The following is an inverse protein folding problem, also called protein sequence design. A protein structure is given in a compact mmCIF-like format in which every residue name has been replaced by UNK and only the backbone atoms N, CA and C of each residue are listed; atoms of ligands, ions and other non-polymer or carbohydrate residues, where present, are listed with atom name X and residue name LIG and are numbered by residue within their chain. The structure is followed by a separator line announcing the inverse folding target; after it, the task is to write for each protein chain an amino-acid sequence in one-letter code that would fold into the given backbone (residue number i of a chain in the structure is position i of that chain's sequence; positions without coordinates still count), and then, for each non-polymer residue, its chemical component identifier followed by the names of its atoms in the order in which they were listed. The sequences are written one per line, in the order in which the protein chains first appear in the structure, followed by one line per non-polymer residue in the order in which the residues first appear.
data_IF_505317546290
#
_entry.id   IF_505317546290
#
_cell.length_a   1.000
_cell.length_b   1.000
_cell.length_c   1.000
_cell.angle_alpha   90.00
_cell.angle_beta   90.00
_cell.angle_gamma   90.00
#
_symmetry.space_group_name_H-M   'P 1'
#
loop_
_entity.id
_entity.type
_entity.pdbx_description
1 polymer ?
#
# COMPACT_ATOMS: atom_id res chain seq x y z
N UNK A 1 -12.27 -4.22 6.10
CA UNK A 1 -12.22 -4.93 4.83
C UNK A 1 -13.68 -4.17 3.99
N UNK A 2 -13.51 -4.49 2.88
CA UNK A 2 -14.55 -3.15 1.89
C UNK A 2 -15.13 -4.40 0.88
N UNK A 3 -16.11 -5.10 1.05
CA UNK A 3 -16.42 -6.27 0.18
C UNK A 3 -15.41 -7.07 -0.31
N UNK A 4 -15.00 -7.81 1.64
CA UNK A 4 -14.02 -9.08 1.26
C UNK A 4 -12.81 -8.73 1.30
N UNK A 5 -12.23 -7.71 0.78
CA UNK A 5 -11.14 -7.10 0.83
C UNK A 5 -10.39 -6.39 1.78
N UNK A 6 -9.32 -6.92 2.21
CA UNK A 6 -8.56 -6.59 3.19
C UNK A 6 -7.74 -5.40 3.08
N UNK A 7 -7.47 -4.29 4.41
CA UNK A 7 -6.75 -2.67 3.91
C UNK A 7 -7.02 -2.46 2.91
N UNK A 8 -7.97 -2.55 2.28
CA UNK A 8 -8.74 -0.80 1.55
C UNK A 8 -8.94 -0.25 2.38
N UNK A 9 -8.36 1.20 1.50
CA UNK A 9 -8.92 2.40 2.16
C UNK A 9 -10.11 2.94 2.34
N UNK A 10 -10.50 2.73 3.39
CA UNK A 10 -12.05 3.25 3.44
C UNK A 10 -12.02 4.55 3.06
N UNK A 11 -11.27 5.45 3.47
CA UNK A 11 -11.28 7.23 3.37
C UNK A 11 -11.26 7.65 2.36
N UNK A 12 -10.95 6.84 1.09
CA UNK A 12 -10.72 6.94 -0.32
C UNK A 12 -12.04 5.99 -1.14
N UNK A 13 -12.56 5.19 -0.61
CA UNK A 13 -13.68 4.11 -1.31
C UNK A 13 -14.66 5.11 -1.23
N UNK A 14 -15.45 5.28 -2.43
CA UNK A 14 -16.88 5.90 -2.60
C UNK A 14 -17.67 4.55 -1.88
N UNK A 15 -18.89 5.33 -1.17
CA UNK A 15 -20.13 4.16 -0.55
C UNK A 15 -20.92 4.02 -1.94
N UNK A 16 -20.89 2.37 -2.04
CA UNK A 16 -22.41 2.40 -2.81
C UNK A 16 -23.47 1.41 -2.11
N UNK A 17 -24.45 1.80 -2.43
CA UNK A 17 -25.83 0.36 -2.32
C UNK A 17 -24.51 -0.86 -2.33
N UNK A 18 -24.92 -1.80 -1.22
CA UNK A 18 -25.13 -2.77 -1.06
C UNK A 18 -23.47 -3.49 -0.91
N UNK A 19 -22.43 -2.46 -0.79
CA UNK A 19 -20.93 -2.46 -0.01
C UNK A 19 -21.53 -3.01 1.68
N UNK A 20 -20.51 -4.01 1.54
CA UNK A 20 -19.57 -4.51 2.99
C UNK A 20 -19.16 -3.88 3.60
N UNK A 21 -18.77 -3.09 4.83
CA UNK A 21 -17.81 -2.80 4.93
C UNK A 21 -17.63 -3.30 6.51
N UNK A 22 -16.95 -4.03 6.88
CA UNK A 22 -16.29 -4.70 7.87
C UNK A 22 -15.03 -4.35 8.68
N UNK A 23 -15.49 -3.79 10.27
CA UNK A 23 -13.16 -3.45 10.55
C UNK A 23 -12.56 -4.58 11.00
N UNK A 24 -11.38 -4.40 11.30
CA UNK A 24 -10.77 -5.55 10.87
C UNK A 24 -10.41 -5.72 12.90
N UNK A 25 -10.29 -7.60 13.04
CA UNK A 25 -10.01 -7.61 14.12
C UNK A 25 -9.26 -6.97 15.00
N UNK A 26 -9.63 -6.70 16.37
CA UNK A 26 -9.16 -6.35 17.35
C UNK A 26 -7.81 -6.59 17.22
N UNK A 27 -7.37 -8.33 17.45
CA UNK A 27 -6.43 -8.79 17.47
C UNK A 27 -6.19 -10.03 16.39
N UNK A 28 -5.05 -9.92 15.62
CA UNK A 28 -4.94 -11.00 14.66
C UNK A 28 -5.27 -10.22 13.22
N UNK A 29 -4.82 -10.78 12.08
CA UNK A 29 -5.03 -10.52 10.68
C UNK A 29 -6.27 -10.30 10.18
N UNK A 30 -6.77 -9.80 9.55
CA UNK A 30 -7.63 -9.85 9.17
C UNK A 30 -8.03 -11.16 8.10
N UNK A 31 -8.91 -12.00 8.15
CA UNK A 31 -9.07 -13.65 7.38
C UNK A 31 -9.05 -13.50 6.22
N UNK A 32 -8.02 -14.38 5.32
CA UNK A 32 -8.46 -14.51 4.16
C UNK A 32 -9.67 -14.86 3.77
N UNK A 33 -9.92 -14.95 2.16
CA UNK A 33 -11.31 -15.35 1.82
C UNK A 33 -11.42 -16.53 1.30
N UNK A 34 -12.39 -17.98 2.00
CA UNK A 34 -12.57 -19.10 2.14
C UNK A 34 -13.12 -19.70 1.22
N UNK A 35 -12.02 -20.36 0.11
CA UNK A 35 -12.27 -21.01 -0.86
C UNK A 35 -12.83 -22.30 -0.57
N UNK A 36 -14.21 -21.98 -0.31
CA UNK A 36 -15.44 -23.80 0.15
C UNK A 36 -16.06 -23.97 -1.23
N UNK A 37 -15.49 -25.39 -1.52
CA UNK A 37 -16.29 -26.59 -2.32
C UNK A 37 -15.82 -27.56 -2.30
N UNK A 38 -16.34 -28.48 -2.92
CA UNK A 38 -16.54 -30.33 -2.77
C UNK A 38 -14.83 -30.52 -2.83
N UNK A 39 -14.28 -29.77 -4.00
CA UNK A 39 -12.71 -29.68 -4.70
C UNK A 39 -11.62 -29.17 -4.06
N UNK A 40 -11.87 -29.08 -2.94
CA UNK A 40 -11.13 -27.91 -2.06
C UNK A 40 -10.15 -27.42 -2.26
N UNK A 41 -9.02 -28.02 -3.19
CA UNK A 41 -7.50 -27.72 -4.04
C UNK A 41 -7.25 -27.30 -5.27
N UNK A 42 -8.85 -27.53 -6.28
CA UNK A 42 -8.70 -27.38 -7.31
C UNK A 42 -9.92 -26.24 -7.51
N UNK A 43 -10.72 -26.08 -7.15
CA UNK A 43 -11.81 -24.79 -7.17
C UNK A 43 -11.28 -23.37 -7.23
N UNK A 44 -10.53 -22.94 -8.64
CA UNK A 44 -10.82 -21.62 -8.28
C UNK A 44 -11.70 -20.97 -8.01
N UNK A 45 -11.43 -20.04 -6.82
CA UNK A 45 -12.21 -18.71 -6.32
C UNK A 45 -12.69 -18.39 -7.68
N UNK A 46 -14.04 -18.11 -8.15
CA UNK A 46 -14.52 -17.16 -9.08
C UNK A 46 -14.48 -15.80 -8.89
N UNK A 47 -13.41 -15.18 -9.06
CA UNK A 47 -13.07 -13.94 -8.73
C UNK A 47 -13.12 -13.42 -10.14
N UNK A 48 -13.89 -11.76 -10.22
CA UNK A 48 -13.76 -11.76 -11.66
C UNK A 48 -12.96 -11.14 -12.16
N UNK A 49 -12.79 -11.54 -13.50
CA UNK A 49 -11.49 -11.33 -14.32
C UNK A 49 -11.25 -10.08 -14.18
N UNK A 50 -9.52 -9.80 -13.52
CA UNK A 50 -8.54 -8.63 -13.62
C UNK A 50 -8.32 -7.94 -14.77
N UNK A 51 -8.95 -6.94 -15.52
CA UNK A 51 -8.36 -6.53 -16.73
C UNK A 51 -7.10 -5.87 -16.25
N UNK A 52 -6.19 -6.16 -17.45
CA UNK A 52 -4.95 -4.91 -17.26
C UNK A 52 -4.86 -4.14 -18.63
N UNK A 53 -5.70 -3.00 -18.51
CA UNK A 53 -4.68 -2.04 -19.73
C UNK A 53 -3.07 -1.60 -19.88
N UNK A 54 -2.53 -1.60 -20.91
CA UNK A 54 -0.96 -1.23 -21.21
C UNK A 54 -1.31 -0.20 -22.06
N UNK A 55 -0.21 0.88 -21.38
CA UNK A 55 -0.70 2.11 -22.36
C UNK A 55 1.23 2.72 -22.25
N UNK A 56 1.00 3.51 -23.29
CA UNK A 56 2.71 3.67 -23.27
C UNK A 56 2.14 5.56 -23.08
N UNK A 57 2.92 6.60 -23.00
CA UNK A 57 3.15 8.23 -22.60
C UNK A 57 4.08 8.76 -22.77
N UNK A 58 4.36 10.10 -23.02
CA UNK A 58 5.69 10.37 -22.94
C UNK A 58 5.97 10.87 -21.69
N UNK A 59 5.01 11.76 -20.64
CA UNK A 59 4.81 12.41 -19.59
C UNK A 59 3.55 11.78 -18.45
N UNK A 60 4.00 10.87 -17.77
CA UNK A 60 3.23 10.41 -16.61
C UNK A 60 3.26 11.40 -15.69
N UNK A 61 1.85 11.70 -14.59
CA UNK A 61 1.87 13.00 -14.02
C UNK A 61 1.10 12.70 -12.68
N UNK A 62 1.96 11.77 -11.46
CA UNK A 62 1.09 11.18 -10.36
C UNK A 62 0.68 12.29 -9.32
N UNK A 63 -0.49 12.55 -9.39
CA UNK A 63 -1.22 13.40 -8.40
C UNK A 63 -1.51 14.61 -9.08
N UNK A 64 -3.41 14.68 -9.26
CA UNK A 64 -3.90 15.81 -10.10
C UNK A 64 -4.17 17.30 -9.10
N UNK A 65 -3.38 17.50 -8.10
CA UNK A 65 -3.43 18.62 -7.51
C UNK A 65 -2.75 19.90 -8.22
N UNK A 66 -2.75 21.03 -7.77
CA UNK A 66 -2.08 22.01 -8.48
C UNK A 66 -1.05 22.32 -9.01
N UNK A 67 0.33 21.31 -8.41
CA UNK A 67 1.45 20.96 -9.01
C UNK A 67 1.17 20.40 -10.14
N UNK A 68 0.55 19.05 -10.16
CA UNK A 68 0.50 18.06 -10.77
C UNK A 68 -0.17 18.94 -12.28
N UNK A 69 -1.26 19.22 -12.42
CA UNK A 69 -2.05 19.92 -13.69
C UNK A 69 -1.21 20.91 -14.17
N UNK A 70 -0.65 22.06 -12.96
CA UNK A 70 0.80 22.75 -13.60
C UNK A 70 1.52 21.69 -14.80
N UNK A 71 2.24 20.92 -14.37
CA UNK A 71 3.17 20.01 -14.81
C UNK A 71 2.48 19.62 -15.97
N UNK A 72 1.31 18.71 -16.14
CA UNK A 72 0.50 18.31 -17.09
C UNK A 72 0.66 19.20 -18.34
N UNK A 73 -0.23 20.16 -17.77
CA UNK A 73 -0.40 21.55 -18.91
C UNK A 73 0.91 22.36 -19.43
N UNK A 74 2.19 22.13 -18.74
CA UNK A 74 3.37 22.80 -19.36
C UNK A 74 3.46 21.38 -20.50
N UNK A 75 3.70 19.95 -20.28
CA UNK A 75 4.23 18.75 -20.80
C UNK A 75 3.31 19.45 -21.97
N UNK A 76 1.98 19.13 -21.90
CA UNK A 76 0.92 19.17 -23.32
C UNK A 76 1.29 20.55 -24.02
N UNK A 77 2.18 21.58 -23.57
CA UNK A 77 1.77 22.66 -24.51
C UNK A 77 3.25 22.53 -25.67
N UNK A 78 3.94 21.65 -24.94
CA UNK A 78 5.14 21.19 -25.93
C UNK A 78 5.06 20.23 -26.95
N UNK A 79 3.41 19.81 -26.72
CA UNK A 79 2.90 18.53 -28.08
C UNK A 79 3.19 17.15 -27.19
N UNK A 80 3.66 16.52 -26.35
CA UNK A 80 3.56 15.45 -25.56
C UNK A 80 2.36 14.96 -25.17
N UNK A 81 2.46 13.60 -25.67
CA UNK A 81 1.32 12.76 -24.79
C UNK A 81 1.62 13.08 -22.94
N UNK A 82 0.32 13.38 -22.18
CA UNK A 82 0.31 13.10 -21.29
C UNK A 82 -0.60 12.46 -20.39
N UNK A 83 -0.28 11.61 -19.68
CA UNK A 83 -1.50 10.80 -18.50
C UNK A 83 -1.31 11.59 -17.31
N UNK A 84 -2.17 11.69 -16.34
CA UNK A 84 -2.50 12.23 -14.84
C UNK A 84 -3.34 10.95 -14.47
N UNK A 85 -2.38 10.46 -13.49
CA UNK A 85 -2.67 9.61 -12.23
C UNK A 85 -3.33 10.21 -11.30
N UNK A 86 -4.73 10.31 -10.65
CA UNK A 86 -5.18 10.80 -9.38
C UNK A 86 -5.61 9.48 -8.39
N UNK A 87 -5.40 9.31 -6.84
CA UNK A 87 -6.02 8.76 -6.12
C UNK A 87 -7.64 8.99 -5.81
N UNK A 88 -7.62 10.76 -6.26
CA UNK A 88 -8.97 11.10 -6.11
C UNK A 88 -9.79 11.00 -7.02
N UNK A 89 -9.74 10.36 -8.23
CA UNK A 89 -9.81 10.21 -9.43
C UNK A 89 -10.10 8.17 -9.98
N UNK A 90 -9.58 7.73 -8.79
CA UNK A 90 -9.53 6.16 -8.35
C UNK A 90 -8.82 5.61 -9.19
N UNK A 91 -7.94 6.47 -9.62
CA UNK A 91 -6.37 5.88 -10.30
C UNK A 91 -5.15 6.35 -9.13
N UNK A 92 -4.88 5.09 -8.65
CA UNK A 92 -4.19 5.23 -7.67
C UNK A 92 -2.60 4.14 -8.09
N UNK A 93 -1.46 5.08 -7.67
CA UNK A 93 -0.16 4.15 -8.65
C UNK A 93 0.31 3.93 -7.33
N UNK A 94 0.59 2.40 -7.54
CA UNK A 94 0.91 1.61 -6.45
C UNK A 94 2.45 1.17 -6.33
N UNK A 95 2.93 1.68 -7.64
CA UNK A 95 4.56 1.36 -8.12
C UNK A 95 4.81 1.75 -9.02
N UNK A 96 6.52 2.30 -8.74
CA UNK A 96 7.36 2.34 -9.85
C UNK A 96 8.39 1.70 -10.22
N UNK A 97 8.80 0.66 -11.42
CA UNK A 97 9.62 0.19 -11.82
C UNK A 97 10.33 0.70 -12.10
N UNK A 98 12.03 -0.21 -12.05
CA UNK A 98 12.99 0.19 -13.17
C UNK A 98 12.57 0.37 -14.75
N UNK A 99 12.80 0.81 -15.40
CA UNK A 99 11.98 0.93 -16.58
C UNK A 99 11.05 1.34 -17.28
N UNK A 100 11.11 2.78 -16.58
CA UNK A 100 9.65 3.74 -16.06
C UNK A 100 8.54 2.84 -16.05
N UNK A 101 7.90 1.78 -15.82
CA UNK A 101 6.77 1.45 -15.88
C UNK A 101 6.42 1.57 -14.34
N UNK A 102 4.97 2.49 -14.61
CA UNK A 102 3.95 2.58 -13.61
C UNK A 102 3.24 1.99 -13.70
N UNK A 103 2.78 1.08 -12.28
CA UNK A 103 1.93 0.12 -12.05
C UNK A 103 0.63 0.89 -11.18
N UNK A 104 -0.69 1.20 -11.96
CA UNK A 104 -1.88 1.93 -10.92
C UNK A 104 -3.09 0.73 -11.02
N UNK A 105 -3.61 1.39 -9.78
CA UNK A 105 -5.00 0.75 -10.02
C UNK A 105 -5.85 1.54 -10.42
N UNK A 106 -7.16 1.27 -11.12
CA UNK A 106 -7.84 2.33 -11.90
C UNK A 106 -9.53 1.67 -11.48
N UNK A 107 -10.89 2.18 -11.82
CA UNK A 107 -11.64 2.08 -11.44
C UNK A 107 -12.41 0.36 -12.38
N UNK A 108 -11.67 0.45 -13.55
CA UNK A 108 -11.86 -0.86 -14.39
C UNK A 108 -11.21 -2.16 -13.95
N UNK A 109 -9.76 -1.86 -13.26
CA UNK A 109 -9.07 -2.90 -13.04
C UNK A 109 -7.28 -2.43 -12.93
N UNK A 110 -6.17 -3.27 -13.75
CA UNK A 110 -4.72 -2.31 -13.45
C UNK A 110 -4.49 -1.86 -14.72
N UNK A 111 -3.75 -0.49 -14.07
CA UNK A 111 -2.47 -0.31 -15.42
C UNK A 111 -1.41 -0.16 -15.44
N UNK A 112 -0.91 -0.59 -16.64
CA UNK A 112 0.56 -1.20 -16.61
C UNK A 112 0.67 0.18 -17.69
N UNK A 113 1.27 1.44 -17.35
CA UNK A 113 1.93 2.14 -18.26
C UNK A 113 3.23 2.58 -18.33
N UNK A 114 3.27 2.86 -19.39
CA UNK A 114 5.45 2.69 -20.10
C UNK A 114 5.12 4.97 -19.81
N UNK A 115 6.24 5.31 -19.06
CA UNK A 115 6.27 6.49 -19.37
C UNK A 115 7.90 6.99 -19.67
N UNK A 116 8.20 8.22 -20.79
CA UNK A 116 8.89 8.53 -21.10
C UNK A 116 10.25 9.31 -19.92
N UNK A 117 9.21 10.01 -19.18
CA UNK A 117 9.27 11.26 -18.19
C UNK A 117 8.31 10.95 -17.19
N UNK A 118 8.48 10.69 -15.50
CA UNK A 118 7.30 10.62 -14.47
C UNK A 118 7.74 12.04 -13.93
N UNK A 119 6.60 12.16 -13.24
CA UNK A 119 6.44 13.59 -12.83
C UNK A 119 5.82 13.23 -11.39
N UNK A 120 6.39 13.22 -10.03
CA UNK A 120 5.74 13.10 -9.04
C UNK A 120 5.48 14.33 -8.50
N UNK A 121 3.75 14.24 -8.31
CA UNK A 121 3.22 15.42 -7.61
C UNK A 121 2.03 15.14 -6.78
N UNK A 122 2.41 14.07 -5.58
CA UNK A 122 1.54 13.62 -4.82
C UNK A 122 1.63 14.14 -3.37
N UNK A 123 1.91 15.29 -3.37
CA UNK A 123 1.99 16.41 -2.29
C UNK A 123 2.97 15.95 -1.05
N UNK A 124 1.97 16.60 -0.03
CA UNK A 124 2.54 16.08 1.44
C UNK A 124 1.54 15.38 2.29
N UNK A 125 1.87 14.16 3.30
CA UNK A 125 0.39 14.04 4.29
C UNK A 125 1.18 14.77 5.58
N UNK A 126 -0.13 15.53 5.97
CA UNK A 126 0.53 15.75 7.55
C UNK A 126 0.84 15.03 8.68
N UNK A 127 1.21 15.57 9.21
CA UNK A 127 1.98 14.86 10.71
C UNK A 127 0.57 14.63 11.99
N UNK A 128 0.82 13.20 12.44
CA UNK A 128 0.09 12.64 13.45
C UNK A 128 1.43 12.95 14.52
N UNK A 129 1.22 13.38 15.43
CA UNK A 129 2.00 13.67 17.14
C UNK A 129 1.83 11.67 17.57
N UNK A 130 3.04 11.78 18.23
CA UNK A 130 3.52 11.02 18.95
C UNK A 130 3.46 11.02 19.92
N UNK A 131 2.33 11.00 21.55
CA UNK A 131 2.31 11.35 22.89
C UNK A 131 1.34 10.07 23.20
N UNK A 132 1.12 10.20 24.64
CA UNK A 132 0.39 9.15 25.26
C UNK A 132 -1.52 9.37 24.68
N UNK A 133 -2.09 8.43 24.85
CA UNK A 133 -3.23 8.45 24.07
C UNK A 133 -3.20 9.03 22.48
N UNK A 134 -2.66 8.88 21.33
CA UNK A 134 -2.54 9.07 20.15
C UNK A 134 -2.94 7.77 19.21
N UNK A 135 -3.34 6.80 19.98
CA UNK A 135 -3.57 5.47 18.98
C UNK A 135 -5.44 5.77 19.50
N UNK A 136 -6.47 7.11 20.50
CA UNK A 136 -7.23 7.01 20.55
C UNK A 136 -8.18 7.65 19.44
N UNK A 137 -9.48 7.02 19.35
CA UNK A 137 -10.48 7.52 18.24
C UNK A 137 -11.00 9.12 18.35
N UNK A 138 -11.47 9.28 17.43
CA UNK A 138 -11.58 10.89 17.11
C UNK A 138 -10.67 11.82 16.91
N UNK A 139 -9.26 11.66 17.13
CA UNK A 139 -8.13 12.21 16.52
C UNK A 139 -8.03 12.38 15.21
N UNK A 140 -7.79 13.47 14.23
CA UNK A 140 -7.93 13.80 12.66
C UNK A 140 -6.96 14.92 12.05
N UNK A 141 -6.47 14.98 10.97
CA UNK A 141 -5.92 15.81 10.31
C UNK A 141 -6.91 17.11 9.89
N UNK A 142 -6.19 18.23 9.92
CA UNK A 142 -7.02 19.15 9.02
C UNK A 142 -7.95 19.21 8.05
N UNK A 143 -7.35 18.45 6.62
CA UNK A 143 -7.74 17.69 5.57
C UNK A 143 -8.62 17.13 5.69
N UNK A 144 -8.54 16.28 6.86
CA UNK A 144 -9.92 15.19 7.33
C UNK A 144 -10.98 15.90 7.64
N UNK A 145 -10.57 16.32 9.02
CA UNK A 145 -11.81 17.46 9.44
C UNK A 145 -12.71 18.32 8.49
N UNK A 146 -11.78 18.66 7.48
CA UNK A 146 -12.79 19.80 6.69
C UNK A 146 -13.49 18.97 5.22
N UNK A 147 -13.09 17.68 5.06
CA UNK A 147 -13.88 16.71 4.31
C UNK A 147 -15.08 16.22 5.05
N UNK A 148 -14.51 16.09 5.95
CA UNK A 148 -16.03 15.44 7.02
C UNK A 148 -17.09 16.51 7.48
N UNK A 149 -16.61 17.75 7.87
CA UNK A 149 -17.13 18.86 7.72
C UNK A 149 -18.33 19.13 6.81
N UNK A 150 -17.69 19.20 5.37
CA UNK A 150 -18.24 19.64 4.09
C UNK A 150 -19.15 18.30 3.63
N UNK A 151 -18.88 16.97 4.27
CA UNK A 151 -19.73 15.94 3.85
C UNK A 151 -20.81 16.20 5.21
N UNK A 152 -21.18 17.62 5.79
CA UNK A 152 -22.66 17.42 6.91
C UNK A 152 -22.23 16.78 8.42
N UNK A 153 -21.23 16.22 8.88
CA UNK A 153 -20.75 15.42 9.86
C UNK A 153 -20.46 16.20 10.21
N UNK A 154 -21.60 15.87 11.79
CA UNK A 154 -21.13 16.22 13.21
C UNK A 154 -19.69 15.79 13.96
N UNK A 155 -18.85 17.03 14.27
CA UNK A 155 -17.68 16.67 14.67
C UNK A 155 -17.47 16.61 16.16
N UNK A 156 -18.97 16.96 16.84
CA UNK A 156 -19.19 17.12 18.05
C UNK A 156 -18.43 18.84 18.74
N UNK A 157 -17.68 18.48 20.03
CA UNK A 157 -17.08 19.78 20.91
C UNK A 157 -15.63 19.45 20.06
N UNK A 158 -15.04 20.14 18.87
CA UNK A 158 -14.02 19.80 18.31
C UNK A 158 -13.24 20.69 18.82
N UNK A 159 -11.65 20.58 19.09
CA UNK A 159 -10.56 21.24 18.69
C UNK A 159 -9.37 21.16 18.09
N UNK A 160 -8.53 22.57 17.88
CA UNK A 160 -7.68 22.31 16.63
C UNK A 160 -6.63 22.73 18.03
N UNK A 161 -5.43 21.35 17.54
CA UNK A 161 -3.86 21.53 17.95
C UNK A 161 -2.80 22.04 16.62
N UNK A 162 -2.26 23.46 16.96
CA UNK A 162 -1.42 23.57 15.73
C UNK A 162 -2.24 24.79 15.06
N UNK A 163 -2.47 24.37 13.58
CA UNK A 163 -2.45 25.25 12.55
C UNK A 163 -4.29 24.74 12.09
N UNK A 164 -4.87 25.62 12.23
CA UNK A 164 -6.68 25.28 12.67
C UNK A 164 -7.50 24.72 10.97
N UNK A 165 -8.04 23.94 11.01
CA UNK A 165 -8.73 23.56 9.83
C UNK A 165 -9.56 24.75 8.92
N UNK A 166 -9.49 24.83 7.82
CA UNK A 166 -10.23 26.02 6.87
C UNK A 166 -11.59 25.54 7.19
N UNK A 167 -12.46 26.72 7.42
CA UNK A 167 -13.98 26.58 7.65
C UNK A 167 -14.69 25.34 8.95
N UNK A 168 -14.08 24.72 9.86
CA UNK A 168 -14.63 23.84 10.36
C UNK A 168 -14.29 24.72 11.97
N UNK A 169 -15.75 24.73 12.78
CA UNK A 169 -15.74 24.86 13.89
C UNK A 169 -14.74 24.17 14.51
N UNK A 170 -14.24 24.96 15.62
CA UNK A 170 -12.97 24.62 16.18
C UNK A 170 -12.74 25.54 17.38
N UNK A 171 -12.16 24.69 18.92
CA UNK A 171 -11.68 26.37 19.45
C UNK A 171 -9.87 25.70 19.28
N UNK A 172 -9.07 26.90 19.11
CA UNK A 172 -7.58 26.90 18.81
C UNK A 172 -7.24 26.44 20.51
N UNK A 173 -6.16 25.23 21.19
CA UNK A 173 -5.55 25.00 22.01
C UNK A 173 -4.34 25.31 21.71
N UNK A 174 -3.74 26.50 22.52
CA UNK A 174 -2.24 27.31 22.77
C UNK A 174 -1.83 26.42 23.78
N UNK A 175 -0.45 26.41 23.79
CA UNK A 175 0.67 25.48 23.74
C UNK A 175 1.25 24.39 23.28
N UNK A 176 1.68 23.44 24.35
CA UNK A 176 2.15 22.15 23.72
C UNK A 176 1.38 21.06 24.19
N UNK A 177 1.31 20.20 22.73
CA UNK A 177 0.84 19.23 23.43
C UNK A 177 1.08 17.92 23.99
N UNK A 178 0.60 17.49 25.28
CA UNK A 178 1.54 16.66 25.84
C UNK A 178 0.57 15.24 26.08
N UNK A 179 -0.72 15.07 25.97
CA UNK A 179 -1.52 13.37 25.82
C UNK A 179 -2.61 13.77 25.24
N UNK A 180 -3.35 12.47 25.03
CA UNK A 180 -4.95 12.37 24.60
C UNK A 180 -5.22 11.38 25.60
N UNK A 181 -6.36 11.84 26.48
CA UNK A 181 -7.08 10.98 27.60
C UNK A 181 -8.42 10.74 26.85
N UNK A 182 -8.86 9.31 27.29
CA UNK A 182 -10.27 8.64 26.89
C UNK A 182 -10.17 7.06 27.01
N UNK A 183 -10.94 6.61 27.14
CA UNK A 183 -11.42 5.28 26.82
C UNK A 183 -11.72 4.72 25.17
N UNK A 184 -10.92 4.10 24.62
CA UNK A 184 -11.07 3.90 23.09
C UNK A 184 -11.41 4.91 22.06
N UNK A 185 -11.96 6.11 22.58
CA UNK A 185 -12.15 7.65 22.11
C UNK A 185 -11.80 8.45 23.25
N UNK A 186 -11.03 9.45 22.06
CA UNK A 186 -10.73 10.97 23.38
C UNK A 186 -12.25 11.38 23.83
N UNK A 187 -11.49 12.11 25.27
CA UNK A 187 -12.85 12.50 26.10
C UNK A 187 -11.60 14.06 26.22
N UNK A 188 -10.58 14.29 26.53
CA UNK A 188 -9.62 15.36 26.57
C UNK A 188 -8.45 15.53 26.16
N UNK A 189 -7.79 16.31 25.80
CA UNK A 189 -6.62 16.89 25.73
C UNK A 189 -5.81 17.57 26.26
N UNK A 190 -4.80 17.27 26.64
CA UNK A 190 -3.82 17.93 27.46
C UNK A 190 -2.73 18.58 27.13
N UNK A 191 -2.72 19.99 27.37
CA UNK A 191 -1.66 20.87 26.56
C UNK A 191 -0.98 21.82 27.71
N UNK A 192 0.34 21.73 28.02
CA UNK A 192 1.24 22.57 28.78
C UNK A 192 1.83 24.09 28.03
N UNK A 193 1.37 24.77 29.06
CA UNK A 193 1.93 25.94 28.55
C UNK A 193 3.94 26.17 28.76
N UNK A 194 3.86 26.51 27.60
CA UNK A 194 5.78 26.37 27.04
C UNK A 194 7.02 26.84 28.13
N UNK A 195 6.24 27.86 28.87
CA UNK A 195 7.26 28.59 29.83
C UNK A 195 7.21 27.85 30.97
N UNK A 196 5.93 27.88 31.84
CA UNK A 196 5.28 27.44 33.08
C UNK A 196 5.56 26.06 33.23
N UNK A 197 5.60 25.19 32.18
CA UNK A 197 4.80 23.65 32.35
C UNK A 197 3.59 23.45 32.84
N UNK A 198 2.58 24.47 33.09
CA UNK A 198 1.37 24.21 33.60
C UNK A 198 0.42 23.45 32.45
N UNK A 199 0.14 22.70 33.11
CA UNK A 199 -1.02 21.72 32.08
C UNK A 199 -2.53 22.01 32.18
N UNK A 200 -3.22 22.31 30.75
CA UNK A 200 -4.70 22.67 31.33
C UNK A 200 -5.25 21.04 30.37
N UNK A 201 -5.93 20.97 30.97
CA UNK A 201 -6.96 19.55 30.33
C UNK A 201 -8.22 20.63 29.92
N UNK A 202 -8.67 20.22 28.12
CA UNK A 202 -9.74 20.66 27.62
C UNK A 202 -10.45 19.27 27.38
N UNK A 203 -11.96 19.44 27.26
CA UNK A 203 -12.99 18.37 26.48
C UNK A 203 -13.31 18.53 25.21
N UNK A 204 -12.92 17.40 24.56
CA UNK A 204 -13.17 17.72 23.42
C UNK A 204 -13.83 16.27 23.11
N UNK A 205 -14.83 16.20 22.06
CA UNK A 205 -15.13 14.99 20.86
C UNK A 205 -14.20 14.60 19.91
N UNK A 206 -13.63 15.76 19.51
CA UNK A 206 -12.65 15.78 18.24
C UNK A 206 -11.55 16.46 18.31
N UNK A 207 -10.64 15.89 17.89
CA UNK A 207 -9.60 16.73 18.16
C UNK A 207 -8.83 16.72 16.55
N UNK A 208 -8.69 18.08 16.47
CA UNK A 208 -8.36 18.44 14.55
C UNK A 208 -6.25 18.92 14.85
N UNK A 209 -5.54 18.27 13.86
CA UNK A 209 -4.23 18.07 14.21
C UNK A 209 -3.99 18.96 13.02
N UNK A 210 -3.00 20.12 13.38
CA UNK A 210 -2.27 21.01 12.42
C UNK A 210 -0.80 21.09 12.79
N UNK A 211 -0.20 19.63 12.22
CA UNK A 211 1.35 19.35 13.05
C UNK A 211 1.85 19.60 11.62
N UNK A 212 1.94 20.48 11.02
CA UNK A 212 2.86 20.53 9.63
C UNK A 212 2.73 19.12 9.04
N UNK A 213 3.64 18.99 7.81
CA UNK A 213 3.50 18.11 6.86
C UNK A 213 5.12 17.62 6.45
N UNK A 214 4.61 16.19 5.94
CA UNK A 214 5.77 15.52 5.51
C UNK A 214 5.38 14.90 4.14
N UNK A 215 6.73 15.33 2.93
CA UNK A 215 6.67 15.37 1.67
C UNK A 215 6.02 13.44 1.46
N UNK A 216 4.94 13.39 0.30
CA UNK A 216 4.98 11.81 -0.30
C UNK A 216 5.64 11.44 -1.37
N UNK A 217 7.10 11.25 -0.77
CA UNK A 217 8.31 11.34 -1.68
C UNK A 217 8.34 9.73 -2.15
N UNK A 218 7.64 8.81 -1.32
CA UNK A 218 8.16 7.59 -1.61
C UNK A 218 7.63 6.70 -3.12
N UNK A 219 7.07 7.40 -3.71
CA UNK A 219 6.79 6.74 -5.33
C UNK A 219 8.03 7.24 -5.76
N UNK A 220 8.64 8.50 -5.96
CA UNK A 220 9.71 9.14 -6.36
C UNK A 220 10.85 8.53 -6.05
N UNK A 221 11.05 7.89 -4.38
CA UNK A 221 12.40 7.23 -4.23
C UNK A 221 12.23 5.65 -4.53
N UNK A 222 10.78 5.19 -5.35
CA UNK A 222 11.31 4.08 -6.17
C UNK A 222 11.39 3.96 -7.29
N UNK A 223 11.66 4.85 -8.02
CA UNK A 223 12.27 5.16 -9.20
C UNK A 223 13.67 4.89 -9.40
N UNK A 224 14.53 5.37 -8.23
CA UNK A 224 15.91 5.03 -8.27
C UNK A 224 16.53 6.18 -9.51
N UNK A 225 17.21 5.57 -10.21
CA UNK A 225 17.73 6.94 -11.28
C UNK A 225 17.21 6.49 -12.39
N UNK A 226 15.39 6.38 -12.36
CA UNK A 226 14.57 6.77 -13.72
C UNK A 226 14.54 8.04 -13.62
N UNK A 227 13.71 8.57 -14.70
CA UNK A 227 13.30 9.98 -15.21
C UNK A 227 12.25 10.34 -14.63
N UNK A 228 12.59 11.00 -13.44
CA UNK A 228 12.00 11.28 -12.46
C UNK A 228 12.12 12.65 -11.98
N UNK A 229 11.28 13.14 -12.14
CA UNK A 229 11.05 14.97 -11.48
C UNK A 229 9.91 14.56 -10.52
N UNK A 230 10.45 15.32 -9.55
CA UNK A 230 9.05 15.72 -8.03
C UNK A 230 8.90 17.61 -8.22
N UNK A 231 7.74 17.34 -8.18
CA UNK A 231 7.26 18.81 -8.39
C UNK A 231 6.37 18.82 -6.85
N UNK A 232 6.05 20.54 -6.20
CA UNK A 232 5.41 21.20 -5.80
C UNK A 232 5.71 20.21 -3.82
N UNK A 233 4.64 20.47 -2.91
CA UNK A 233 4.57 19.48 -1.96
C UNK A 233 5.48 18.63 -1.77
N UNK A 234 5.76 17.51 -2.76
CA UNK A 234 6.88 16.31 -2.58
C UNK A 234 7.76 16.69 -2.59
N UNK A 235 8.14 17.54 -2.95
CA UNK A 235 9.59 18.18 -3.55
C UNK A 235 9.72 19.30 -2.35
N UNK A 236 8.94 19.68 -1.43
CA UNK A 236 9.39 20.81 -0.53
C UNK A 236 10.21 19.93 0.60
N UNK A 237 11.42 20.85 1.12
CA UNK A 237 11.91 20.51 2.45
C UNK A 237 10.81 21.06 3.54
N UNK A 238 10.64 19.90 4.21
CA UNK A 238 9.93 20.16 5.16
C UNK A 238 10.49 19.33 6.45
N UNK A 239 10.08 20.54 7.65
CA UNK A 239 10.84 20.37 8.90
C UNK A 239 10.68 18.53 9.58
N UNK A 240 11.05 18.03 10.50
CA UNK A 240 10.88 17.04 10.85
C UNK A 240 10.18 17.51 12.18
N UNK A 241 8.74 16.88 12.60
CA UNK A 241 8.78 16.51 13.78
C UNK A 241 9.07 16.67 15.11
N UNK A 242 9.02 17.63 16.55
CA UNK A 242 9.31 16.93 17.36
C UNK A 242 10.19 15.63 17.57
N UNK A 243 10.94 15.10 18.59
CA UNK A 243 11.22 13.83 18.55
C UNK A 243 10.41 13.40 19.66
N UNK A 244 9.62 12.17 19.23
CA UNK A 244 8.64 11.49 20.03
C UNK A 244 9.11 11.32 21.66
N UNK A 245 8.98 11.57 22.71
CA UNK A 245 9.36 10.83 24.67
C UNK A 245 8.46 9.93 24.60
N UNK A 246 6.76 9.37 23.80
CA UNK A 246 6.27 8.58 24.63
C UNK A 246 4.87 8.42 23.26
N UNK A 247 4.16 7.35 23.30
CA UNK A 247 3.27 6.88 22.87
C UNK A 247 3.64 5.93 21.61
N UNK A 248 2.33 5.76 20.72
CA UNK A 248 2.68 4.66 19.58
C UNK A 248 3.20 5.38 18.74
N UNK A 249 3.99 5.25 18.29
CA UNK A 249 5.07 5.93 16.76
C UNK A 249 4.21 5.02 15.76
N UNK A 250 4.04 3.89 15.27
CA UNK A 250 3.38 2.57 14.26
C UNK A 250 2.05 2.02 14.59
N UNK A 251 1.53 2.79 14.23
CA UNK A 251 -0.01 2.53 14.75
C UNK A 251 -0.49 0.77 13.33
N UNK A 252 0.61 0.68 12.33
CA UNK A 252 0.18 -0.48 11.94
C UNK A 252 0.73 -1.66 12.60
N UNK A 253 1.81 -1.57 13.25
CA UNK A 253 2.27 -2.67 14.20
C UNK A 253 2.36 -2.74 15.37
N UNK A 254 2.12 -1.61 16.20
CA UNK A 254 1.81 -1.37 17.45
C UNK A 254 2.80 -0.81 17.94
N UNK A 255 3.84 -0.82 17.24
CA UNK A 255 5.62 -0.49 17.78
C UNK A 255 5.01 1.58 18.53
N UNK A 256 5.86 1.20 19.93
CA UNK A 256 5.75 2.57 20.48
C UNK A 256 7.32 3.17 20.50
N UNK A 257 7.36 4.40 21.39
CA UNK A 257 8.51 5.05 21.85
C UNK A 257 9.57 3.86 22.50
N UNK A 258 8.97 3.24 23.18
CA UNK A 258 9.72 2.01 24.25
C UNK A 258 10.20 0.79 23.31
N UNK A 259 9.68 0.56 22.35
CA UNK A 259 10.38 -0.16 21.44
C UNK A 259 11.56 0.13 20.43
N UNK A 260 11.46 1.87 20.31
CA UNK A 260 12.68 2.02 19.93
C UNK A 260 13.90 2.08 20.69
N UNK A 261 13.36 2.34 21.62
CA UNK A 261 14.32 2.85 22.73
C UNK A 261 15.37 1.29 23.12
N UNK A 262 14.39 0.22 23.42
CA UNK A 262 14.98 -1.32 23.42
C UNK A 262 16.03 -1.36 22.39
N UNK A 263 15.38 -1.22 20.87
CA UNK A 263 15.41 -1.58 20.17
C UNK A 263 16.90 -0.72 19.60
N UNK A 264 17.21 0.99 19.87
CA UNK A 264 18.58 1.37 20.19
C UNK A 264 19.29 1.12 21.25
N UNK A 265 19.25 0.69 22.71
CA UNK A 265 19.84 0.19 23.43
C UNK A 265 20.53 -1.62 23.53
N UNK A 266 20.08 -2.06 22.26
CA UNK A 266 21.27 -3.27 21.79
C UNK A 266 21.82 -2.49 20.54
N UNK A 267 21.89 -1.93 20.61
CA UNK A 267 22.80 -1.48 19.29
C UNK A 267 22.51 -0.93 18.26
N UNK A 268 21.24 -0.98 17.51
CA UNK A 268 20.62 -1.00 16.29
C UNK A 268 20.56 0.48 16.08
N UNK A 269 21.52 0.96 16.26
CA UNK A 269 21.47 3.12 15.93
C UNK A 269 21.09 3.58 14.62
N UNK A 270 20.87 3.18 13.67
CA UNK A 270 21.05 3.56 12.09
C UNK A 270 19.25 2.93 11.79
N UNK A 271 19.08 3.44 11.11
CA UNK A 271 17.03 3.73 10.69
C UNK A 271 17.22 2.23 10.06
N UNK A 272 17.78 1.93 9.25
CA UNK A 272 17.67 0.37 8.58
C UNK A 272 17.35 -0.01 9.90
N UNK A 273 18.75 -0.61 10.35
CA UNK A 273 18.16 -1.70 11.82
C UNK A 273 17.53 -1.58 12.80
N UNK A 274 16.99 -0.44 13.41
CA UNK A 274 15.77 0.38 14.27
C UNK A 274 14.53 -0.20 13.18
N UNK A 275 14.40 0.36 12.00
CA UNK A 275 12.98 -0.27 11.72
C UNK A 275 12.84 -1.55 11.94
N UNK A 276 13.88 -2.44 11.52
CA UNK A 276 14.04 -4.15 11.46
C UNK A 276 13.85 -4.77 13.24
N UNK A 277 14.01 -3.91 13.95
CA UNK A 277 14.20 -4.57 15.37
C UNK A 277 13.03 -4.33 15.85
N UNK A 278 12.52 -2.64 15.54
CA UNK A 278 11.37 -2.24 16.19
C UNK A 278 10.15 -2.79 15.83
N UNK A 279 10.05 -3.06 14.62
CA UNK A 279 8.98 -2.96 13.51
C UNK A 279 8.20 -1.74 13.78
N UNK A 280 8.84 -0.70 13.36
CA UNK A 280 8.10 0.26 13.28
C UNK A 280 8.28 0.29 11.83
N UNK A 281 7.60 1.52 10.62
CA UNK A 281 7.98 1.81 9.80
C UNK A 281 7.57 0.49 8.46
N UNK A 282 7.27 -0.78 9.09
CA UNK A 282 6.68 -2.02 8.40
C UNK A 282 5.62 -2.35 8.33
N UNK A 283 4.28 -1.70 8.68
CA UNK A 283 3.17 -1.79 8.17
C UNK A 283 2.81 -1.62 6.87
N UNK A 284 1.14 -1.31 7.16
CA UNK A 284 0.71 -1.13 5.79
C UNK A 284 0.39 0.38 5.10
N UNK A 285 1.07 1.50 6.06
CA UNK A 285 0.81 2.57 5.25
C UNK A 285 2.62 2.69 5.00
N UNK A 286 3.50 1.96 5.43
CA UNK A 286 4.52 1.66 4.19
C UNK A 286 5.57 2.76 4.92
N UNK A 287 5.71 3.21 6.10
CA UNK A 287 5.91 4.18 6.84
C UNK A 287 5.32 5.31 6.68
N UNK A 288 4.40 5.99 6.13
CA UNK A 288 4.48 7.41 5.47
C UNK A 288 3.72 8.12 6.62
N UNK A 289 3.38 7.44 7.77
CA UNK A 289 3.04 8.33 9.31
C UNK A 289 4.24 8.64 10.16
N UNK A 290 4.76 7.16 10.11
CA UNK A 290 5.74 7.27 11.40
C UNK A 290 7.14 7.51 10.87
N UNK A 291 7.62 7.73 9.97
CA UNK A 291 8.92 7.71 9.38
C UNK A 291 9.41 9.15 9.87
N UNK A 292 8.66 10.37 9.39
CA UNK A 292 9.28 11.19 10.08
C UNK A 292 9.24 11.77 11.50
N UNK A 293 8.66 10.79 12.38
CA UNK A 293 8.57 10.18 14.08
C UNK A 293 10.19 10.02 14.07
N UNK A 294 10.70 8.65 13.16
CA UNK A 294 11.48 7.94 13.90
C UNK A 294 12.86 8.60 13.30
N UNK A 295 12.66 9.48 11.84
CA UNK A 295 13.45 10.63 11.53
C UNK A 295 13.80 11.23 12.71
N UNK A 296 13.43 11.80 13.31
CA UNK A 296 13.56 12.72 14.60
C UNK A 296 13.91 12.30 15.34
N UNK A 297 13.48 11.51 16.20
CA UNK A 297 13.75 10.27 17.51
C UNK A 297 15.58 9.79 17.30
N UNK A 298 15.62 9.66 15.75
CA UNK A 298 17.35 9.58 16.08
C UNK A 298 17.69 10.22 15.76
N UNK A 299 17.63 11.44 15.11
CA UNK A 299 18.57 12.80 14.96
C UNK A 299 18.74 13.51 16.59
N UNK A 300 17.90 13.17 17.21
CA UNK A 300 17.67 13.72 18.52
C UNK A 300 18.94 13.26 19.50
N UNK A 301 19.05 11.49 19.22
CA UNK A 301 20.02 11.09 19.56
C UNK A 301 21.53 10.91 19.05
N UNK A 302 21.37 10.77 17.45
CA UNK A 302 22.63 10.26 16.57
C UNK A 302 23.54 12.10 16.63
N UNK A 303 22.59 13.15 16.49
CA UNK A 303 22.58 14.24 15.82
C UNK A 303 23.16 14.50 14.96
N UNK A 304 22.55 13.21 13.64
CA UNK A 304 22.43 13.48 12.45
C UNK A 304 20.98 13.11 12.07
N UNK A 305 20.09 13.86 11.03
CA UNK A 305 19.19 13.06 10.62
C UNK A 305 19.54 11.94 9.37
N UNK A 306 18.95 10.55 9.90
CA UNK A 306 19.03 9.57 9.04
C UNK A 306 18.31 10.15 7.38
N UNK A 307 18.86 9.41 6.48
CA UNK A 307 18.23 9.31 5.05
C UNK A 307 16.74 8.46 5.47
N UNK A 308 15.97 8.75 5.04
CA UNK A 308 14.69 7.50 4.36
C UNK A 308 15.44 6.64 4.19
N UNK A 309 14.44 5.78 4.34
CA UNK A 309 14.68 4.23 4.12
C UNK A 309 14.38 3.32 2.97
N UNK A 310 15.53 2.51 2.38
CA UNK A 310 15.14 2.58 0.37
C UNK A 310 13.23 1.82 0.62
N UNK A 311 13.18 2.79 -0.05
CA UNK A 311 11.74 2.33 -1.08
C UNK A 311 11.29 1.41 -1.88
N UNK A 312 10.56 0.85 -1.79
CA UNK A 312 10.07 -0.77 -2.69
C UNK A 312 8.73 -1.02 -2.56
N UNK A 313 8.85 -1.28 -4.06
CA UNK A 313 7.05 -1.82 -4.50
C UNK A 313 6.30 -2.29 -3.76
N UNK A 314 5.03 -2.42 -3.22
CA UNK A 314 4.39 -1.78 -3.72
C UNK A 314 4.02 -0.54 -2.43
N UNK A 315 3.92 0.88 -3.04
CA UNK A 315 3.15 1.85 -2.14
C UNK A 315 2.30 1.78 -1.51
N UNK A 316 1.29 0.86 -1.76
CA UNK A 316 0.38 0.38 -1.53
C UNK A 316 -0.66 -1.15 -1.36
N UNK A 317 -1.26 -1.64 -0.60
CA UNK A 317 -1.60 -3.03 -0.70
C UNK A 317 -2.36 -3.27 -1.88
N UNK A 318 -1.60 -4.16 -3.06
CA UNK A 318 -2.14 -4.94 -3.93
C UNK A 318 -2.84 -6.62 -3.39
N UNK A 319 -3.56 -6.63 -3.76
CA UNK A 319 -4.33 -8.51 -4.03
C UNK A 319 -3.30 -9.11 -4.86
N UNK A 320 -3.13 -10.43 -4.27
CA UNK A 320 -2.27 -11.43 -5.15
C UNK A 320 -3.09 -11.57 -6.57
N UNK A 321 -4.43 -11.30 -6.62
CA UNK A 321 -5.21 -11.26 -8.26
C UNK A 321 -4.50 -10.43 -8.98
N UNK A 322 -4.80 -8.98 -8.18
CA UNK A 322 -3.78 -7.73 -9.27
C UNK A 322 -2.66 -8.24 -9.57
N UNK A 323 -1.95 -8.21 -8.58
CA UNK A 323 -0.75 -9.06 -8.98
C UNK A 323 -0.11 -10.29 -10.28
N UNK A 324 -1.09 -10.88 -10.50
CA UNK A 324 -1.10 -11.90 -11.46
C UNK A 324 -1.75 -11.69 -12.26
N UNK A 325 -2.47 -10.00 -12.16
CA UNK A 325 -3.85 -10.51 -13.50
C UNK A 325 -2.96 -10.49 -14.67
N UNK A 326 -3.70 -10.83 -15.90
CA UNK A 326 -3.07 -10.93 -17.26
C UNK A 326 -1.82 -11.87 -17.10
N UNK A 327 -1.61 -12.64 -16.40
CA UNK A 327 -0.77 -13.44 -16.05
C UNK A 327 -1.30 -14.76 -16.73
N UNK A 328 -1.25 -15.61 -17.93
CA UNK A 328 -1.45 -16.90 -18.45
C UNK A 328 -0.47 -17.58 -18.33
N UNK A 329 -0.45 -18.54 -16.89
CA UNK A 329 0.40 -19.91 -17.42
C UNK A 329 -0.29 -20.90 -17.87
N UNK A 330 0.24 -20.83 -19.36
CA UNK A 330 -0.40 -22.36 -19.82
C UNK A 330 0.35 -23.79 -19.04
N UNK A 331 -0.31 -24.24 -18.12
CA UNK A 331 -0.23 -25.24 -17.16
C UNK A 331 -0.60 -26.55 -18.12
N UNK A 332 -1.40 -26.39 -19.01
CA UNK A 332 -1.80 -27.95 -19.40
C UNK A 332 -1.91 -28.39 -20.62
N UNK A 333 -0.49 -27.58 -20.97
CA UNK A 333 -0.64 -28.42 -22.81
C UNK A 333 -0.78 -29.65 -23.10
N UNK A 334 -1.82 -29.83 -24.24
CA UNK A 334 -2.53 -31.28 -24.56
C UNK A 334 -1.71 -31.68 -25.93
N UNK A 335 -1.25 -32.75 -26.20
CA UNK A 335 -1.73 -33.24 -27.48
C UNK A 335 -2.29 -33.34 -28.27
N UNK A 336 -2.45 -33.47 -29.96
CA UNK A 336 -3.67 -33.66 -30.61
C UNK A 336 -4.01 -34.65 -30.58
N UNK A 337 -3.04 -35.99 -29.64
CA UNK A 337 -3.65 -37.13 -29.13
C UNK A 337 -4.30 -37.41 -27.92
N UNK A 338 -4.52 -36.17 -27.00
CA UNK A 338 -4.52 -36.29 -25.73
C UNK A 338 -5.61 -37.03 -25.66
N UNK A 339 -7.41 -36.72 -25.98
CA UNK A 339 -8.27 -37.17 -25.90
C UNK A 339 -8.33 -38.52 -26.21
N UNK A 340 -7.31 -39.42 -27.01
CA UNK A 340 -7.29 -40.98 -27.29
C UNK A 340 -6.68 -41.55 -26.36
N UNK A 341 -5.13 -40.70 -25.89
CA UNK A 341 -5.10 -41.40 -24.89
C UNK A 341 -5.61 -42.00 -23.86
N UNK A 342 -6.16 -40.71 -22.97
CA UNK A 342 -7.68 -40.55 -22.26
C UNK A 342 -8.80 -42.19 -22.19
N UNK A 343 -8.92 -41.81 -23.37
CA UNK A 343 -10.15 -43.26 -24.18
C UNK A 343 -9.72 -44.69 -23.90
N UNK A 344 -8.14 -44.76 -24.47
CA UNK A 344 -7.45 -45.98 -24.40
C UNK A 344 -6.67 -46.31 -22.69
N UNK A 345 -7.40 -45.43 -21.80
CA UNK A 345 -6.65 -45.57 -20.47
C UNK A 345 -5.56 -45.17 -19.90
N UNK A 346 -4.57 -44.00 -21.12
CA UNK A 346 -3.65 -43.70 -20.52
C UNK A 346 -3.20 -43.19 -19.19
N UNK A 347 -2.12 -43.65 -18.45
CA UNK A 347 -2.07 -43.16 -16.93
C UNK A 347 -1.98 -41.51 -17.77
N UNK A 348 -1.85 -40.29 -17.31
CA UNK A 348 -1.38 -39.30 -17.64
C UNK A 348 -0.58 -38.63 -16.48
N UNK A 349 0.82 -37.91 -17.01
CA UNK A 349 1.66 -37.62 -15.71
C UNK A 349 1.89 -36.01 -16.31
N UNK A 350 3.18 -35.30 -14.98
CA UNK A 350 2.88 -33.91 -15.99
C UNK A 350 4.90 -34.04 -16.61
N UNK A 351 5.06 -33.91 -17.46
CA UNK A 351 5.98 -33.31 -17.95
C UNK A 351 6.55 -32.13 -18.91
N UNK A 352 7.12 -31.64 -17.43
CA UNK A 352 6.55 -29.75 -17.81
C UNK A 352 5.54 -29.42 -17.88
N UNK A 353 5.04 -28.32 -18.72
CA UNK A 353 3.75 -27.95 -19.04
C UNK A 353 2.64 -29.12 -19.73
N UNK A 354 3.61 -30.20 -20.02
CA UNK A 354 2.76 -30.96 -20.97
C UNK A 354 2.22 -31.90 -20.28
N UNK A 355 0.96 -32.40 -20.53
CA UNK A 355 0.05 -33.62 -20.37
C UNK A 355 0.68 -34.50 -21.01
N UNK A 356 1.04 -35.86 -20.66
CA UNK A 356 1.46 -37.06 -21.17
C UNK A 356 1.09 -38.26 -21.12
N UNK A 357 1.12 -39.41 -22.25
CA UNK A 357 0.84 -40.58 -21.11
C UNK A 357 2.23 -41.06 -20.81
N UNK A 358 2.33 -41.31 -18.95
CA UNK A 358 3.26 -42.34 -18.65
C UNK A 358 2.97 -43.56 -18.57
N UNK A 359 2.20 -44.24 -18.63
CA UNK A 359 1.31 -45.83 -19.02
C UNK A 359 0.07 -45.97 -19.46
N UNK A 360 0.33 -46.64 -19.79
CA UNK A 360 -1.28 -47.80 -20.39
C UNK A 360 -1.76 -48.32 -19.10
N UNK A 361 -1.34 -49.27 -18.51
CA UNK A 361 -1.47 -49.87 -17.57
C UNK A 361 -0.55 -50.72 -16.62
N UNK A 362 -0.02 -51.64 -17.34
CA UNK A 362 1.23 -52.41 -17.59
C UNK A 362 2.85 -51.67 -17.91
N UNK A 363 3.15 -51.02 -17.08
CA UNK A 363 4.38 -50.72 -17.62
C UNK A 363 5.93 -51.81 -17.92
N UNK A 364 5.84 -53.12 -17.13
CA UNK A 364 6.40 -54.15 -18.16
C UNK A 364 5.73 -55.08 -19.21
N UNK A 365 4.88 -55.41 -19.14
CA UNK A 365 4.44 -55.77 -20.24
C UNK A 365 4.60 -54.76 -21.93
N UNK A 366 4.28 -53.48 -21.54
CA UNK A 366 4.52 -52.76 -22.27
C UNK A 366 6.35 -52.38 -22.64
N UNK A 367 7.57 -52.57 -21.92
CA UNK A 367 8.83 -52.36 -22.03
C UNK A 367 8.86 -53.47 -23.11
N UNK A 368 8.39 -55.15 -22.68
CA UNK A 368 8.53 -55.94 -23.58
C UNK A 368 8.22 -55.70 -24.95
N UNK A 369 6.65 -55.38 -25.23
CA UNK A 369 6.19 -55.23 -26.34
C UNK A 369 7.08 -54.54 -27.09
N UNK A 370 7.37 -53.43 -26.61
CA UNK A 370 8.67 -52.47 -27.82
C UNK A 370 9.74 -52.96 -28.25
N UNK A 371 10.31 -54.16 -27.55
CA UNK A 371 11.83 -55.10 -27.70
C UNK A 371 11.08 -55.97 -28.70
N UNK A 372 9.92 -56.65 -28.40
CA UNK A 372 9.56 -58.38 -28.92
C UNK A 372 8.50 -58.20 -30.33
N UNK A 373 7.92 -56.87 -29.90
CA UNK A 373 6.90 -56.93 -31.38
C UNK A 373 7.25 -54.83 -31.93
N UNK A 374 5.90 -54.46 -31.92
CA UNK A 374 5.91 -53.26 -32.15
C UNK A 374 5.03 -51.99 -31.21
N UNK A 375 5.50 -50.78 -31.27
CA UNK A 375 5.09 -49.88 -30.14
C UNK A 375 5.14 -48.34 -31.13
N UNK A 376 4.34 -47.87 -30.88
CA UNK A 376 3.74 -46.44 -30.98
C UNK A 376 3.90 -45.38 -30.18
N UNK A 377 5.07 -44.54 -29.97
CA UNK A 377 4.79 -43.52 -28.93
C UNK A 377 4.53 -42.04 -29.35
N UNK A 378 3.88 -41.48 -28.29
CA UNK A 378 3.24 -40.13 -28.95
C UNK A 378 4.65 -38.83 -28.48
N UNK A 379 5.45 -38.60 -29.37
CA UNK A 379 6.84 -37.45 -29.62
C UNK A 379 6.29 -36.25 -30.04
N UNK A 380 4.98 -36.07 -29.94
CA UNK A 380 4.40 -34.73 -30.09
C UNK A 380 5.36 -33.27 -29.56
N UNK A 381 5.46 -34.03 -28.01
CA UNK A 381 5.83 -32.79 -27.37
C UNK A 381 7.58 -32.47 -27.65
N UNK A 382 8.33 -32.83 -28.38
CA UNK A 382 9.16 -32.72 -28.28
C UNK A 382 9.55 -31.44 -29.42
N UNK A 383 10.63 -30.58 -28.79
CA UNK A 383 11.24 -29.36 -29.84
C UNK A 383 11.32 -29.70 -31.30
N UNK A 384 10.83 -28.87 -31.87
CA UNK A 384 11.08 -28.77 -33.30
C UNK A 384 11.84 -26.92 -34.02
N UNK A 385 12.86 -27.54 -34.49
CA UNK A 385 13.53 -26.04 -35.11
C UNK A 385 13.18 -26.77 -36.51
N UNK A 386 12.00 -26.16 -37.07
CA UNK A 386 11.59 -26.17 -38.76
C UNK A 386 12.33 -24.94 -39.54
#
# INVERSE_FOLDING_TARGET
MVDGIAYVRTCQTAARPGQMVVRHPAGGLPPLPTVSGPSGLTAVPVVPAIVVERAEVQVAVIGGGPSGRAAAAEARATGRTVRVLDAGTGEEVVAIYAGPTIVARTPTGMLHLEAHEIVVATGAAEIHPVCPGNELTGLMTSRAAEKIHRAGVDLGVAVAVGTPPDGVPSAVLPGRLVRFEGDGKVRSVVMADPVSGLETTTAADTVILGLGLAPRDLLARMAGDGPVRVVGQAAAAQPLPPPPTDGVVCRCMGATVDDLAVAWDRGFNELELLKRSSLACLGTCQGGACLPQVRSWIAARSGEVPDPFTARPASRQITLGEAAADVYVDLFRRTPLHDEHLALGARMDRFGSWWRPWNYGDAVAEYWAVREAVSLGDVSTLGKLV
#
